data_IF_954113749234
#
_entry.id   IF_954113749234
#
_cell.length_a   1.000
_cell.length_b   1.000
_cell.length_c   1.000
_cell.angle_alpha   90.00
_cell.angle_beta   90.00
_cell.angle_gamma   90.00
#
_symmetry.space_group_name_H-M   'P 1'
#
loop_
_entity.id
_entity.type
_entity.pdbx_description
1 polymer ?
#
# COMPACT_ATOMS: atom_id res chain seq x y z
N UNK A 1 23.64 44.59 22.92
CA UNK A 1 23.55 43.94 21.45
C UNK A 1 23.20 42.50 21.78
N UNK A 2 21.68 42.13 21.96
CA UNK A 2 21.05 41.11 21.87
C UNK A 2 20.59 40.25 20.54
N UNK A 3 21.60 39.45 20.02
CA UNK A 3 21.89 38.85 18.83
C UNK A 3 20.35 37.69 19.14
N UNK A 4 19.65 37.53 18.67
CA UNK A 4 18.89 36.11 18.23
C UNK A 4 19.33 35.16 17.59
N UNK A 5 19.72 34.24 18.45
CA UNK A 5 20.08 32.80 17.26
C UNK A 5 19.28 32.59 16.17
N UNK A 6 19.89 32.39 14.94
CA UNK A 6 19.12 31.63 14.02
C UNK A 6 18.48 30.29 14.39
N UNK A 7 18.26 29.54 15.64
CA UNK A 7 18.13 28.49 15.73
C UNK A 7 16.75 28.04 15.12
N UNK A 8 16.65 27.15 14.15
CA UNK A 8 15.65 26.48 13.21
C UNK A 8 14.64 26.23 14.97
N UNK A 9 13.19 26.38 14.73
CA UNK A 9 12.41 25.22 15.09
C UNK A 9 13.21 23.84 15.45
N UNK A 10 13.15 22.93 14.60
CA UNK A 10 13.93 21.79 14.55
C UNK A 10 15.03 22.16 15.85
N UNK A 11 16.15 22.86 15.55
CA UNK A 11 17.25 23.07 16.70
C UNK A 11 16.59 23.58 17.97
N UNK A 12 15.72 24.15 18.28
CA UNK A 12 15.42 23.69 19.45
C UNK A 12 15.02 23.39 20.11
N UNK A 13 13.67 22.13 19.87
CA UNK A 13 13.57 20.74 20.14
C UNK A 13 14.74 20.27 20.22
N UNK A 14 15.54 19.39 19.49
CA UNK A 14 16.56 18.89 19.47
C UNK A 14 17.32 18.94 21.03
N UNK A 15 17.74 20.29 20.85
CA UNK A 15 18.94 21.07 22.06
C UNK A 15 17.87 21.11 23.30
N UNK A 16 17.08 21.33 23.49
CA UNK A 16 16.09 22.02 24.89
C UNK A 16 15.76 20.07 25.81
N UNK A 17 14.85 19.20 24.46
CA UNK A 17 14.04 18.39 24.53
C UNK A 17 14.42 17.08 24.22
N UNK A 18 15.63 16.90 23.49
CA UNK A 18 15.80 15.60 22.55
C UNK A 18 15.05 14.77 21.46
N UNK A 19 14.37 15.55 21.65
CA UNK A 19 12.99 15.59 20.74
C UNK A 19 13.55 15.98 19.06
N UNK A 20 13.41 14.83 17.95
CA UNK A 20 13.60 15.17 16.49
C UNK A 20 12.28 15.27 15.81
N UNK A 21 11.62 16.70 15.38
CA UNK A 21 10.36 16.46 14.66
C UNK A 21 10.84 16.14 13.23
N UNK A 22 9.69 15.27 12.78
CA UNK A 22 9.27 14.72 11.87
C UNK A 22 8.84 15.13 10.60
N UNK A 23 8.09 16.61 10.27
CA UNK A 23 8.12 17.34 9.31
C UNK A 23 8.58 18.58 9.97
N UNK A 24 9.21 19.25 9.72
CA UNK A 24 10.03 20.52 10.52
C UNK A 24 9.32 21.32 9.54
N UNK A 25 8.95 21.79 7.94
CA UNK A 25 8.52 22.42 7.12
C UNK A 25 6.83 22.78 7.13
N UNK A 26 6.54 22.29 8.02
CA UNK A 26 4.53 22.37 8.35
C UNK A 26 4.71 23.48 9.36
N UNK A 27 4.30 24.62 8.79
CA UNK A 27 3.58 25.68 10.15
C UNK A 27 3.08 25.30 10.96
N UNK A 28 3.74 25.62 12.03
CA UNK A 28 3.01 25.73 13.59
C UNK A 28 2.89 27.21 14.17
N UNK A 29 2.00 27.15 14.18
CA UNK A 29 1.77 29.01 15.14
C UNK A 29 0.18 28.78 15.47
N UNK A 30 -0.40 28.98 16.78
CA UNK A 30 -1.47 29.62 17.08
C UNK A 30 -0.82 30.61 18.47
N UNK A 31 -1.63 32.17 17.90
CA UNK A 31 -1.57 32.79 18.97
C UNK A 31 -2.25 32.70 20.38
N UNK A 32 -1.65 32.52 21.64
CA UNK A 32 -2.84 32.44 22.65
C UNK A 32 -2.10 33.42 24.03
N UNK A 33 -3.17 34.44 24.10
CA UNK A 33 -2.63 34.98 24.98
C UNK A 33 -2.90 37.22 24.75
N UNK A 34 -3.87 37.55 25.69
CA UNK A 34 -4.34 38.98 25.19
C UNK A 34 -3.19 39.49 26.54
N UNK A 35 -2.65 40.86 25.81
CA UNK A 35 -1.91 41.88 26.66
C UNK A 35 -0.19 41.69 26.20
N UNK A 36 0.69 42.27 26.75
CA UNK A 36 2.29 42.63 26.85
C UNK A 36 3.27 41.18 26.35
N UNK A 37 2.25 39.65 27.32
CA UNK A 37 3.18 38.64 26.72
C UNK A 37 3.12 37.68 25.33
N UNK A 38 4.06 38.02 24.82
CA UNK A 38 4.08 37.12 23.29
C UNK A 38 4.53 35.99 23.36
N UNK A 39 4.15 34.94 23.86
CA UNK A 39 4.72 33.43 23.68
C UNK A 39 4.06 32.44 22.73
N UNK A 40 4.56 32.58 22.17
CA UNK A 40 4.63 31.11 20.98
C UNK A 40 4.82 29.92 21.52
N UNK A 41 4.15 29.04 21.57
CA UNK A 41 3.87 27.78 21.67
C UNK A 41 4.02 26.69 20.48
N UNK A 42 4.80 25.94 19.88
CA UNK A 42 5.00 25.25 19.06
C UNK A 42 4.03 24.48 19.23
N UNK A 43 2.53 24.09 18.25
CA UNK A 43 2.20 22.91 18.01
C UNK A 43 2.39 21.90 17.12
N UNK A 44 3.02 20.82 18.58
CA UNK A 44 3.49 19.29 17.71
C UNK A 44 2.29 18.91 17.30
N UNK A 45 2.16 19.71 15.87
CA UNK A 45 0.64 18.41 15.07
C UNK A 45 1.30 16.98 14.93
N UNK A 46 1.18 16.16 16.18
CA UNK A 46 1.06 14.42 15.81
C UNK A 46 0.34 14.64 15.43
N UNK A 47 -0.36 15.04 13.99
CA UNK A 47 -1.03 14.01 13.19
C UNK A 47 -0.40 13.30 12.34
N UNK A 48 0.21 12.22 12.76
CA UNK A 48 0.60 11.01 11.79
C UNK A 48 -0.20 10.63 10.80
N UNK A 49 -0.08 11.46 9.46
CA UNK A 49 -0.81 10.73 8.45
C UNK A 49 -0.49 9.74 7.81
N UNK A 50 -1.50 8.77 8.10
CA UNK A 50 -0.84 7.33 7.23
C UNK A 50 -1.87 6.93 5.82
N UNK A 51 -1.47 6.17 4.81
CA UNK A 51 -2.19 6.04 3.52
C UNK A 51 -2.82 4.92 4.37
N UNK A 52 -4.04 4.33 3.92
CA UNK A 52 -4.98 3.42 4.27
C UNK A 52 -4.46 2.20 3.01
N UNK A 53 -4.50 0.88 3.56
CA UNK A 53 -4.21 0.14 2.80
C UNK A 53 -5.85 -0.23 2.36
N UNK A 54 -5.87 -0.37 0.86
CA UNK A 54 -7.30 -0.41 0.64
C UNK A 54 -7.37 -2.20 -0.12
N UNK A 55 -6.42 -2.53 -0.35
CA UNK A 55 -6.26 -4.15 -0.47
C UNK A 55 -4.90 -4.52 -0.64
N UNK A 56 -4.84 -6.11 -0.08
CA UNK A 56 -3.46 -6.75 -0.52
C UNK A 56 -3.86 -8.01 -1.38
N UNK A 57 -2.72 -8.38 -1.98
CA UNK A 57 -2.22 -9.81 -3.02
C UNK A 57 -1.40 -10.22 -2.34
N UNK A 58 -1.63 -11.59 -1.71
CA UNK A 58 -1.20 -12.82 -1.24
C UNK A 58 -0.82 -13.97 -1.55
N UNK A 59 0.22 -14.85 -2.01
CA UNK A 59 0.29 -15.61 -2.40
C UNK A 59 1.18 -17.06 -1.33
N UNK A 60 0.83 -18.01 -1.48
CA UNK A 60 1.01 -19.12 -0.39
C UNK A 60 0.95 -20.60 -2.04
N UNK A 61 1.61 -21.79 -1.50
CA UNK A 61 1.49 -23.20 -1.66
C UNK A 61 0.84 -24.32 -0.46
N UNK A 62 -0.04 -24.76 -1.33
CA UNK A 62 -0.67 -26.16 -0.20
C UNK A 62 -0.20 -27.15 -0.28
N UNK A 63 0.31 -27.49 -0.88
CA UNK A 63 1.69 -28.64 -0.99
C UNK A 63 2.95 -28.17 -0.90
N UNK A 64 3.80 -29.13 0.12
CA UNK A 64 5.44 -29.27 0.37
C UNK A 64 5.52 -29.82 -1.48
N UNK A 65 6.47 -29.12 -1.86
CA UNK A 65 7.51 -29.42 -3.11
C UNK A 65 7.03 -29.34 -4.58
N UNK A 66 7.22 -30.02 -5.66
CA UNK A 66 7.05 -29.55 -6.49
C UNK A 66 5.29 -30.60 -6.67
N UNK A 67 4.53 -31.29 -5.92
CA UNK A 67 3.30 -31.87 -5.83
C UNK A 67 2.22 -30.52 -6.47
N UNK A 68 1.37 -32.05 -7.21
CA UNK A 68 0.54 -30.20 -7.99
C UNK A 68 -1.05 -31.62 -7.84
N UNK A 69 -2.19 -30.92 -8.14
CA UNK A 69 -3.30 -31.90 -8.13
C UNK A 69 -3.35 -32.30 -9.51
N UNK A 70 -3.24 -34.17 -9.83
CA UNK A 70 -4.21 -34.32 -10.61
C UNK A 70 -5.45 -33.71 -11.13
N UNK A 71 -5.57 -32.79 -12.74
CA UNK A 71 -6.79 -32.65 -13.38
C UNK A 71 -7.74 -33.52 -12.82
N UNK A 72 -7.84 -34.65 -12.71
CA UNK A 72 -9.39 -35.04 -12.26
C UNK A 72 -9.54 -34.71 -11.14
N UNK A 73 -8.51 -34.44 -10.26
CA UNK A 73 -8.88 -34.53 -8.92
C UNK A 73 -9.25 -32.50 -8.31
N UNK A 74 -8.52 -32.17 -9.18
CA UNK A 74 -8.99 -31.07 -9.44
C UNK A 74 -10.13 -30.13 -10.01
N UNK A 75 -10.54 -31.20 -11.18
CA UNK A 75 -11.74 -30.61 -11.55
C UNK A 75 -12.93 -31.23 -10.24
N UNK A 76 -12.82 -32.63 -9.41
CA UNK A 76 -13.33 -33.23 -7.76
C UNK A 76 -13.57 -32.10 -7.19
N UNK A 77 -12.26 -31.21 -6.74
CA UNK A 77 -11.97 -30.37 -6.12
C UNK A 77 -13.30 -28.95 -6.35
N UNK A 78 -13.06 -27.94 -7.63
CA UNK A 78 -13.58 -27.23 -7.99
C UNK A 78 -15.12 -27.58 -8.30
N UNK A 79 -15.53 -28.95 -8.51
CA UNK A 79 -17.49 -29.30 -8.81
C UNK A 79 -17.83 -29.40 -6.98
N UNK A 80 -16.98 -29.89 -5.75
CA UNK A 80 -17.24 -29.97 -4.29
C UNK A 80 -17.16 -29.07 -3.50
N UNK A 81 -16.67 -27.79 -3.92
CA UNK A 81 -15.80 -26.15 -3.78
C UNK A 81 -17.35 -25.81 -3.57
N UNK A 82 -17.74 -25.03 -2.39
CA UNK A 82 -18.38 -23.94 -2.01
C UNK A 82 -18.26 -22.41 -2.14
N UNK A 83 -18.97 -21.54 -2.99
CA UNK A 83 -18.45 -20.49 -3.71
C UNK A 83 -17.54 -20.57 -4.80
N UNK A 84 -17.74 -21.62 -5.29
CA UNK A 84 -16.11 -21.64 -6.45
C UNK A 84 -16.48 -21.82 -7.84
N UNK A 85 -15.83 -21.36 -8.75
CA UNK A 85 -16.38 -20.92 -10.32
C UNK A 85 -15.08 -21.75 -11.31
N UNK A 86 -15.53 -22.77 -11.64
CA UNK A 86 -13.94 -22.85 -12.41
C UNK A 86 -14.16 -23.28 -14.22
N UNK A 87 -13.51 -22.39 -15.17
CA UNK A 87 -13.76 -22.88 -16.39
C UNK A 87 -12.77 -22.59 -16.68
N UNK A 88 -11.98 -23.66 -17.41
CA UNK A 88 -10.66 -24.19 -17.57
C UNK A 88 -10.45 -23.12 -18.97
N UNK A 89 -11.48 -23.30 -19.66
CA UNK A 89 -11.46 -22.40 -21.08
C UNK A 89 -11.14 -20.85 -21.01
N UNK A 90 -11.46 -20.58 -20.14
CA UNK A 90 -11.66 -19.22 -19.52
C UNK A 90 -10.52 -18.64 -18.76
N UNK A 91 -10.48 -19.32 -17.47
CA UNK A 91 -8.94 -18.98 -16.68
C UNK A 91 -8.83 -20.47 -15.96
N UNK A 92 -7.29 -20.71 -15.94
CA UNK A 92 -6.61 -22.17 -15.47
C UNK A 92 -6.57 -22.09 -14.38
N UNK A 93 -7.65 -21.76 -13.23
CA UNK A 93 -7.42 -21.79 -11.89
C UNK A 93 -9.32 -21.90 -11.09
N UNK A 94 -9.28 -22.24 -10.13
CA UNK A 94 -10.93 -22.46 -8.97
C UNK A 94 -10.54 -21.19 -8.42
N UNK A 95 -11.87 -20.46 -9.35
CA UNK A 95 -12.25 -19.23 -7.92
C UNK A 95 -12.47 -19.04 -7.14
N UNK A 96 -12.57 -19.19 -5.92
CA UNK A 96 -13.30 -18.87 -4.51
C UNK A 96 -13.47 -17.70 -4.26
N UNK A 97 -14.83 -17.55 -3.58
CA UNK A 97 -15.11 -16.03 -2.85
C UNK A 97 -15.29 -16.24 -1.49
N UNK A 98 -15.00 -15.02 -0.92
CA UNK A 98 -15.19 -15.34 0.69
C UNK A 98 -15.47 -13.90 0.86
N UNK A 99 -16.85 -13.79 1.49
CA UNK A 99 -17.46 -12.45 1.43
C UNK A 99 -16.75 -11.84 3.37
N UNK A 100 -16.66 -10.44 3.04
CA UNK A 100 -16.52 -10.13 4.53
C UNK A 100 -17.55 -9.41 4.72
N UNK A 101 -17.34 -8.38 6.08
CA UNK A 101 -18.32 -7.84 6.77
C UNK A 101 -18.10 -6.32 5.59
N UNK A 102 -19.91 -5.60 5.40
CA UNK A 102 -19.38 -4.26 4.72
C UNK A 102 -19.04 -4.79 2.73
N UNK A 103 -19.75 -5.79 2.66
CA UNK A 103 -20.07 -6.41 1.33
C UNK A 103 -18.50 -6.25 0.31
N UNK A 104 -17.52 -6.28 0.99
CA UNK A 104 -16.22 -6.60 0.47
C UNK A 104 -15.95 -8.25 0.00
N UNK A 105 -14.76 -8.73 -1.04
CA UNK A 105 -14.98 -10.10 -1.40
C UNK A 105 -13.12 -10.12 -1.84
N UNK A 106 -12.65 -11.27 -0.59
CA UNK A 106 -11.59 -11.72 -1.12
C UNK A 106 -12.28 -12.89 -2.33
N UNK A 107 -11.11 -13.06 -3.39
CA UNK A 107 -11.05 -14.32 -4.34
C UNK A 107 -10.27 -14.79 -4.16
N UNK A 108 -10.20 -15.88 -3.96
CA UNK A 108 -9.34 -16.98 -3.91
C UNK A 108 -8.84 -17.64 -5.27
N UNK A 109 -7.82 -17.59 -6.16
CA UNK A 109 -7.40 -18.49 -7.71
C UNK A 109 -6.70 -18.94 -6.65
N UNK A 110 -6.89 -20.46 -6.85
CA UNK A 110 -6.39 -21.65 -6.49
C UNK A 110 -5.96 -22.69 -7.98
N UNK A 111 -4.68 -22.72 -8.10
CA UNK A 111 -3.74 -23.37 -9.72
C UNK A 111 -4.22 -24.60 -9.15
N UNK A 112 -3.61 -25.62 -10.06
CA UNK A 112 -3.43 -27.08 -10.17
C UNK A 112 -1.93 -27.49 -9.68
N UNK A 113 -1.17 -25.88 -9.49
CA UNK A 113 0.00 -26.19 -8.96
C UNK A 113 0.37 -26.25 -7.74
N UNK A 114 -0.84 -26.05 -6.80
CA UNK A 114 -1.21 -26.35 -5.49
C UNK A 114 -0.81 -24.44 -5.13
N UNK A 115 -0.88 -24.17 -5.84
CA UNK A 115 -0.18 -22.22 -6.06
C UNK A 115 -1.80 -21.70 -5.24
N UNK A 116 -1.94 -21.15 -4.67
CA UNK A 116 -3.17 -20.09 -4.11
C UNK A 116 -2.98 -18.78 -4.36
N UNK A 117 -3.32 -17.60 -5.15
CA UNK A 117 -3.10 -16.37 -4.90
C UNK A 117 -4.45 -15.43 -3.95
N UNK A 118 -4.45 -14.98 -3.07
CA UNK A 118 -5.47 -14.39 -2.76
C UNK A 118 -5.23 -13.05 -3.28
N UNK A 119 -6.26 -12.51 -3.13
CA UNK A 119 -6.64 -11.24 -4.17
C UNK A 119 -7.95 -10.16 -3.34
N UNK A 120 -7.94 -9.12 -3.09
CA UNK A 120 -9.05 -8.22 -2.78
C UNK A 120 -8.89 -8.30 -0.55
N UNK A 121 -7.84 -8.73 -0.64
CA UNK A 121 -7.51 -8.51 1.31
C UNK A 121 -7.67 -6.95 1.61
N UNK A 122 -8.67 -7.10 2.58
CA UNK A 122 -8.39 -5.53 3.11
C UNK A 122 -7.46 -5.29 3.77
N UNK A 123 -6.75 -6.21 4.06
CA UNK A 123 -6.11 -5.44 4.98
C UNK A 123 -4.36 -6.71 5.33
N UNK A 124 -3.69 -6.44 5.10
CA UNK A 124 -2.27 -7.35 5.30
C UNK A 124 -1.85 -8.00 6.84
N UNK A 125 -2.79 -7.63 7.78
CA UNK A 125 -2.93 -8.46 9.05
C UNK A 125 -3.80 -9.62 8.85
N UNK A 126 -5.02 -9.36 7.83
CA UNK A 126 -6.14 -10.39 8.02
C UNK A 126 -5.62 -11.64 6.25
N UNK A 127 -4.35 -11.29 6.30
CA UNK A 127 -3.64 -12.39 5.09
C UNK A 127 -3.61 -13.45 5.56
N UNK A 128 -3.38 -14.16 6.66
CA UNK A 128 -3.02 -15.06 7.15
C UNK A 128 -4.21 -15.96 7.61
N UNK A 129 -5.26 -15.41 8.06
CA UNK A 129 -6.93 -15.81 8.39
C UNK A 129 -7.21 -16.07 6.94
N UNK A 130 -7.37 -15.55 6.27
CA UNK A 130 -7.95 -15.58 4.68
C UNK A 130 -7.36 -16.96 4.29
N UNK A 131 -5.89 -17.05 4.35
CA UNK A 131 -5.51 -18.31 3.74
C UNK A 131 -6.21 -19.63 4.48
N UNK A 132 -5.88 -19.54 5.83
CA UNK A 132 -6.52 -20.06 6.64
C UNK A 132 -8.40 -20.66 6.02
N UNK A 133 -9.12 -19.85 6.34
CA UNK A 133 -10.32 -19.81 5.83
C UNK A 133 -10.11 -20.96 4.25
N UNK A 134 -9.37 -20.46 3.36
CA UNK A 134 -9.47 -20.98 2.29
C UNK A 134 -8.61 -22.53 2.07
N UNK A 135 -8.18 -22.95 3.21
CA UNK A 135 -7.59 -24.27 2.99
C UNK A 135 -8.22 -24.85 4.11
N UNK A 136 -9.27 -24.42 4.96
CA UNK A 136 -10.30 -25.33 5.63
C UNK A 136 -12.00 -25.36 4.25
N UNK A 137 -11.92 -24.59 3.65
CA UNK A 137 -12.90 -24.81 2.17
C UNK A 137 -12.31 -25.91 1.37
N UNK A 138 -10.88 -25.98 0.93
CA UNK A 138 -10.18 -26.83 0.06
C UNK A 138 -10.31 -27.90 0.44
N UNK A 139 -10.00 -28.20 1.72
CA UNK A 139 -9.93 -29.21 2.76
C UNK A 139 -11.71 -30.12 2.75
N UNK A 140 -12.57 -29.47 3.57
CA UNK A 140 -13.96 -29.56 2.74
C UNK A 140 -14.40 -30.28 1.34
N UNK A 141 -13.65 -29.65 0.63
CA UNK A 141 -13.96 -30.19 -1.25
C UNK A 141 -13.38 -31.01 -1.07
N UNK A 142 -12.46 -31.43 -0.76
CA UNK A 142 -11.46 -32.92 -0.79
C UNK A 142 -12.39 -34.17 -0.10
N UNK A 143 -13.04 -34.10 1.07
CA UNK A 143 -13.48 -34.54 1.82
C UNK A 143 -14.89 -35.09 0.91
N UNK A 144 -15.59 -33.98 0.80
CA UNK A 144 -16.77 -34.40 -0.14
C UNK A 144 -16.19 -34.93 -1.35
N UNK A 145 -15.57 -34.66 -2.13
CA UNK A 145 -14.67 -35.41 -3.29
C UNK A 145 -14.48 -36.98 -2.76
N UNK A 146 -14.44 -37.39 -1.95
CA UNK A 146 -13.61 -38.49 -1.31
C UNK A 146 -12.37 -39.10 -2.60
N UNK A 147 -11.66 -37.65 -2.06
CA UNK A 147 -10.28 -38.02 -2.98
C UNK A 147 -9.41 -38.62 -1.92
N UNK A 148 -8.70 -39.37 -1.69
CA UNK A 148 -7.54 -39.63 -0.81
C UNK A 148 -6.76 -38.29 -0.25
N UNK A 149 -7.00 -38.55 1.72
CA UNK A 149 -6.42 -36.84 2.13
C UNK A 149 -5.07 -37.19 1.78
N UNK A 150 -4.73 -35.64 0.95
CA UNK A 150 -3.12 -35.49 0.97
C UNK A 150 -2.89 -35.38 2.25
N UNK A 151 -1.32 -36.17 2.65
CA UNK A 151 -0.85 -36.54 4.01
C UNK A 151 -0.42 -34.87 4.51
N UNK A 152 -0.26 -33.99 3.84
CA UNK A 152 0.44 -32.69 4.31
C UNK A 152 -0.03 -31.72 3.29
N UNK A 153 -1.55 -31.46 3.28
CA UNK A 153 -2.08 -29.95 3.72
C UNK A 153 -1.60 -28.79 4.06
N UNK A 154 -1.70 -27.61 3.74
CA UNK A 154 -0.93 -26.75 4.65
C UNK A 154 -0.43 -25.25 3.61
N UNK A 155 -0.33 -24.24 4.58
CA UNK A 155 -0.23 -22.55 3.93
C UNK A 155 1.64 -23.04 3.80
N UNK A 156 1.67 -23.00 2.92
CA UNK A 156 3.37 -22.69 2.75
C UNK A 156 3.82 -21.39 1.86
N UNK A 157 4.71 -20.31 2.73
CA UNK A 157 5.39 -19.28 2.24
C UNK A 157 4.25 -18.12 2.04
N UNK A 158 3.42 -18.57 3.05
CA UNK A 158 2.44 -16.65 2.92
C UNK A 158 3.55 -16.16 2.63
N UNK A 159 3.36 -15.34 1.45
CA UNK A 159 3.95 -14.10 1.29
C UNK A 159 2.99 -12.99 0.45
N UNK A 160 3.41 -11.56 1.05
CA UNK A 160 2.20 -10.28 0.64
C UNK A 160 3.30 -10.15 -0.72
N UNK A 161 2.22 -10.09 -1.83
CA UNK A 161 3.30 -9.89 -2.99
C UNK A 161 2.69 -8.38 -3.85
N UNK A 162 1.74 -7.83 -3.39
CA UNK A 162 0.70 -7.02 -3.74
C UNK A 162 0.71 -6.05 -2.67
N UNK A 163 0.69 -4.88 -2.34
CA UNK A 163 -0.72 -3.46 -1.62
C UNK A 163 -0.45 -2.65 -2.48
N UNK A 164 -2.06 -1.82 -1.98
CA UNK A 164 -2.68 -1.33 -2.74
C UNK A 164 -3.12 0.04 -1.78
N UNK A 165 -2.22 1.27 -1.44
CA UNK A 165 -2.92 2.02 -0.74
C UNK A 165 -3.56 3.13 -0.75
N UNK A 166 -3.83 4.22 -0.37
CA UNK A 166 -4.66 5.26 -0.57
C UNK A 166 -4.45 6.50 0.21
N UNK A 167 -4.37 7.38 0.33
CA UNK A 167 -4.95 8.76 0.91
C UNK A 167 -5.48 9.92 0.23
N UNK A 168 -5.91 10.22 1.40
CA UNK A 168 -7.08 11.87 0.52
C UNK A 168 -6.25 13.16 1.05
N UNK A 169 -5.33 13.70 0.32
CA UNK A 169 -4.71 15.08 1.12
C UNK A 169 -6.72 15.98 1.11
N UNK A 170 -6.33 16.91 1.90
CA UNK A 170 -6.92 17.85 2.27
C UNK A 170 -7.03 19.29 1.04
N UNK A 171 -6.00 19.29 0.69
CA UNK A 171 -5.58 20.42 -0.38
C UNK A 171 -6.03 19.45 -2.04
N UNK A 172 -6.38 20.01 -2.94
CA UNK A 172 -5.96 19.72 -4.37
C UNK A 172 -4.43 20.12 -4.68
N UNK A 173 -4.30 19.14 -5.46
CA UNK A 173 -2.62 19.43 -5.88
C UNK A 173 -2.60 20.20 -7.15
N UNK A 174 -1.70 20.54 -7.67
CA UNK A 174 -0.93 21.65 -8.87
C UNK A 174 -0.18 20.27 -9.28
N UNK A 175 -0.93 19.36 -9.93
CA UNK A 175 -0.13 17.81 -10.45
C UNK A 175 0.65 18.68 -11.85
N UNK A 176 0.14 19.81 -12.59
CA UNK A 176 0.44 20.22 -13.44
C UNK A 176 2.02 20.79 -13.28
N UNK A 177 2.13 21.56 -12.11
CA UNK A 177 3.37 21.80 -11.58
C UNK A 177 4.79 20.35 -10.73
N UNK A 178 3.59 19.95 -10.85
CA UNK A 178 4.99 18.85 -9.86
C UNK A 178 5.36 18.15 -11.45
N UNK A 179 4.47 17.99 -12.23
CA UNK A 179 5.52 17.35 -13.82
C UNK A 179 5.96 18.08 -14.67
N UNK A 180 6.12 19.70 -14.47
CA UNK A 180 6.75 20.71 -14.83
C UNK A 180 8.37 20.64 -14.24
N UNK A 181 8.11 21.04 -12.77
CA UNK A 181 8.98 20.49 -11.80
C UNK A 181 10.05 19.55 -11.69
N UNK A 182 9.49 18.40 -12.10
CA UNK A 182 10.19 17.70 -12.12
C UNK A 182 10.92 17.34 -13.94
N UNK A 183 10.47 17.69 -14.50
CA UNK A 183 11.27 17.76 -16.22
C UNK A 183 11.95 18.89 -16.42
N UNK A 184 11.99 19.83 -15.15
CA UNK A 184 13.39 21.01 -14.92
C UNK A 184 14.34 20.78 -14.13
N UNK A 185 14.37 20.24 -13.11
CA UNK A 185 14.66 20.25 -11.92
C UNK A 185 15.00 18.45 -11.11
N UNK A 186 14.37 17.59 -11.68
CA UNK A 186 14.51 16.13 -11.13
C UNK A 186 16.01 15.67 -11.01
N UNK A 187 17.17 16.15 -11.43
CA UNK A 187 18.43 15.37 -11.36
C UNK A 187 19.23 17.10 -10.31
N UNK A 188 18.50 17.40 -9.62
CA UNK A 188 19.45 18.92 -9.07
C UNK A 188 18.49 18.92 -7.18
N UNK A 189 16.58 18.72 -7.42
CA UNK A 189 16.19 18.85 -6.26
C UNK A 189 15.83 16.87 -5.59
N UNK A 190 16.25 17.02 -4.49
CA UNK A 190 16.76 15.54 -3.93
C UNK A 190 14.96 14.99 -3.96
N UNK A 191 14.49 16.09 -3.82
CA UNK A 191 12.53 15.30 -3.92
C UNK A 191 12.57 14.82 -4.68
N UNK A 192 12.77 14.65 -5.95
CA UNK A 192 12.62 14.21 -6.99
C UNK A 192 13.73 13.15 -7.11
N UNK A 193 14.77 12.82 -6.16
CA UNK A 193 15.62 11.93 -6.85
C UNK A 193 15.65 10.39 -6.44
N UNK A 194 14.46 9.78 -6.13
CA UNK A 194 14.03 8.52 -6.18
C UNK A 194 13.03 8.76 -7.38
N UNK A 195 12.60 9.80 -7.89
CA UNK A 195 11.45 9.41 -8.61
C UNK A 195 12.05 8.93 -10.28
N UNK A 196 11.88 7.96 -10.80
CA UNK A 196 12.07 7.50 -11.74
C UNK A 196 12.08 7.70 -12.85
N UNK A 197 10.78 7.54 -13.44
CA UNK A 197 9.49 8.12 -14.05
C UNK A 197 8.64 8.81 -13.87
N UNK A 198 7.95 9.36 -14.83
CA UNK A 198 6.66 10.65 -14.59
C UNK A 198 5.77 10.82 -15.87
N UNK A 199 4.61 10.87 -15.90
CA UNK A 199 3.84 10.98 -16.94
C UNK A 199 2.55 11.58 -16.73
N UNK A 200 1.93 12.60 -17.19
CA UNK A 200 0.87 13.59 -17.29
C UNK A 200 0.38 13.98 -18.33
N UNK A 201 -0.70 12.76 -18.92
CA UNK A 201 -1.57 13.15 -19.92
C UNK A 201 -3.11 13.41 -20.04
N UNK A 202 -3.53 14.26 -19.49
CA UNK A 202 -4.85 14.69 -18.83
C UNK A 202 -5.90 14.22 -20.06
N UNK A 203 -5.31 14.47 -21.07
CA UNK A 203 -6.72 13.85 -22.58
C UNK A 203 -6.51 12.13 -22.55
N UNK A 204 -5.68 11.14 -22.02
CA UNK A 204 -5.34 10.13 -21.57
C UNK A 204 -5.92 9.57 -20.87
N UNK A 205 -5.29 9.81 -19.45
CA UNK A 205 -5.97 9.76 -17.89
C UNK A 205 -5.62 10.69 -17.43
N UNK A 206 -6.66 11.11 -16.43
CA UNK A 206 -6.59 12.14 -15.55
C UNK A 206 -5.68 12.53 -14.39
N UNK A 207 -4.73 11.30 -14.33
CA UNK A 207 -3.73 11.24 -12.71
C UNK A 207 -2.33 11.59 -13.45
N UNK A 208 -1.93 12.14 -12.72
CA UNK A 208 -0.06 12.41 -12.56
C UNK A 208 0.09 10.99 -11.98
N UNK A 209 0.94 10.08 -13.11
CA UNK A 209 1.59 9.18 -13.01
C UNK A 209 3.22 8.82 -12.29
N UNK A 210 3.93 8.51 -11.47
CA UNK A 210 4.95 8.51 -11.19
C UNK A 210 5.38 6.72 -10.68
N UNK A 211 6.74 6.89 -11.23
CA UNK A 211 7.71 5.35 -10.51
C UNK A 211 8.70 6.10 -9.59
N UNK A 212 8.16 5.26 -8.24
CA UNK A 212 9.90 5.51 -7.08
C UNK A 212 10.60 4.22 -7.52
N UNK A 213 11.81 4.32 -7.48
CA UNK A 213 12.90 3.32 -6.82
C UNK A 213 13.38 3.57 -5.69
N UNK A 214 13.27 2.69 -4.86
CA UNK A 214 14.88 2.69 -3.28
C UNK A 214 15.00 1.91 -3.07
N UNK A 215 16.46 2.07 -3.15
CA UNK A 215 17.64 0.26 -2.86
C UNK A 215 17.46 0.00 -1.81
N UNK A 216 16.45 0.54 -0.73
CA UNK A 216 16.22 -0.41 0.54
C UNK A 216 15.15 -1.23 0.18
N UNK A 217 14.66 -1.25 -1.08
CA UNK A 217 13.04 -2.04 -0.84
C UNK A 217 12.79 -3.00 -2.03
N UNK A 218 14.44 -2.47 -3.30
CA UNK A 218 14.53 -3.22 -4.24
C UNK A 218 13.50 -3.97 -5.24
N UNK A 219 12.38 -2.42 -5.04
CA UNK A 219 11.03 -2.70 -5.76
C UNK A 219 10.30 -1.59 -5.96
N UNK A 220 10.60 -1.42 -7.39
CA UNK A 220 10.02 -0.22 -7.69
C UNK A 220 8.17 -0.20 -7.73
N UNK A 221 8.20 1.20 -7.02
CA UNK A 221 6.76 1.79 -6.77
C UNK A 221 5.81 2.41 -7.70
N UNK A 222 4.64 2.26 -7.89
CA UNK A 222 4.38 2.88 -8.86
C UNK A 222 2.86 4.30 -7.68
N UNK A 223 3.16 5.08 -8.38
CA UNK A 223 1.99 6.45 -7.47
C UNK A 223 1.35 6.53 -8.60
N UNK A 224 -0.20 7.37 -8.14
CA UNK A 224 -1.35 7.85 -8.84
C UNK A 224 -1.23 9.48 -8.19
N UNK A 225 -1.26 10.32 -8.44
CA UNK A 225 -1.92 11.79 -7.94
C UNK A 225 -2.80 12.35 -8.56
N UNK A 226 -4.15 12.56 -8.35
CA UNK A 226 -5.41 13.28 -8.66
C UNK A 226 -4.88 14.46 -8.59
N UNK A 227 -5.57 15.47 -9.12
CA UNK A 227 -6.06 17.03 -9.27
C UNK A 227 -6.72 17.06 -8.03
N UNK A 228 -7.94 15.97 -7.11
CA UNK A 228 -8.64 16.37 -5.99
C UNK A 228 -7.95 16.11 -5.38
N UNK A 229 -6.24 15.20 -5.24
CA UNK A 229 -5.40 15.37 -3.32
C UNK A 229 -5.51 13.65 -3.16
N UNK A 230 -6.55 13.21 -4.31
CA UNK A 230 -6.28 11.86 -3.76
C UNK A 230 -5.36 10.88 -4.64
N UNK A 231 -4.60 10.22 -3.81
CA UNK A 231 -3.27 9.75 -4.00
C UNK A 231 -3.33 8.30 -3.93
N UNK A 232 -2.69 6.70 -4.65
CA UNK A 232 -3.02 5.90 -5.13
C UNK A 232 -1.69 5.37 -4.90
N UNK A 233 -1.02 4.14 -4.18
CA UNK A 233 0.61 3.71 -4.01
C UNK A 233 -0.22 2.48 -4.37
N UNK A 234 0.89 1.52 -4.93
CA UNK A 234 0.71 0.12 -5.49
C UNK A 234 2.68 0.08 -6.01
N UNK A 235 2.58 -1.82 -6.64
CA UNK A 235 3.93 -2.39 -6.75
C UNK A 235 4.45 -2.41 -5.59
N UNK A 236 3.96 -2.51 -4.16
CA UNK A 236 4.65 -2.60 -2.86
C UNK A 236 4.51 -3.89 -2.19
N UNK A 237 5.16 -4.56 -1.71
CA UNK A 237 4.96 -5.74 -0.65
C UNK A 237 4.87 -5.60 0.91
N UNK A 238 5.57 -4.31 1.83
CA UNK A 238 5.22 -3.99 2.47
C UNK A 238 4.81 -2.80 2.97
N UNK A 239 4.20 -2.59 4.31
CA UNK A 239 3.82 -1.70 4.81
C UNK A 239 4.59 -0.34 5.34
N UNK A 240 5.81 -1.02 5.85
CA UNK A 240 6.98 -0.26 6.04
C UNK A 240 7.76 0.38 5.02
N UNK A 241 7.41 -0.07 3.74
CA UNK A 241 8.05 0.26 2.55
C UNK A 241 6.53 1.55 2.16
N UNK A 242 5.24 1.66 2.13
CA UNK A 242 4.44 2.60 1.69
C UNK A 242 4.51 3.59 2.97
N UNK A 243 4.98 3.02 4.28
CA UNK A 243 4.72 4.27 4.80
C UNK A 243 6.42 5.16 4.85
N UNK A 244 7.41 5.15 4.32
CA UNK A 244 8.29 5.27 3.86
C UNK A 244 8.44 6.08 2.72
N UNK A 245 7.61 5.84 1.37
CA UNK A 245 7.85 6.55 0.69
C UNK A 245 6.60 7.36 0.82
N UNK A 246 5.34 7.46 1.40
CA UNK A 246 4.53 7.90 1.74
C UNK A 246 4.99 9.40 2.41
N UNK A 247 6.24 9.23 4.08
CA UNK A 247 6.48 10.24 4.41
C UNK A 247 7.83 11.14 3.74
N UNK A 248 8.74 10.05 2.96
CA UNK A 248 9.85 10.94 2.22
C UNK A 248 9.84 11.31 0.94
N UNK A 249 8.67 11.24 0.69
CA UNK A 249 8.71 11.43 -1.35
C UNK A 249 7.12 11.87 -1.31
N UNK A 250 5.99 11.12 -1.10
CA UNK A 250 4.61 11.77 -1.07
C UNK A 250 3.89 13.08 -0.47
N UNK A 251 4.31 12.86 0.32
CA UNK A 251 3.84 14.22 1.58
C UNK A 251 3.84 15.31 1.36
N UNK A 252 5.84 14.95 1.16
CA UNK A 252 6.56 16.65 0.89
C UNK A 252 5.86 17.18 -0.58
N UNK A 253 5.96 16.11 -1.17
CA UNK A 253 4.83 16.95 -2.66
C UNK A 253 3.92 17.66 -2.87
N UNK A 254 2.88 17.06 -1.79
CA UNK A 254 2.12 17.15 -1.79
C UNK A 254 1.61 18.43 -0.66
N UNK A 255 3.11 18.58 0.15
CA UNK A 255 2.58 19.92 0.67
C UNK A 255 3.38 21.24 0.04
N UNK A 256 4.53 21.21 -0.89
CA UNK A 256 5.08 21.92 -1.91
C UNK A 256 4.19 22.40 -3.21
N UNK A 257 3.36 21.34 -3.31
CA UNK A 257 2.59 21.57 -4.70
C UNK A 257 0.96 21.62 -4.37
N UNK A 258 0.41 22.39 -3.68
CA UNK A 258 -1.12 22.67 -3.00
C UNK A 258 -1.47 23.23 -4.00
N UNK A 259 -2.72 23.38 -4.61
CA UNK A 259 -3.60 23.91 -5.63
C UNK A 259 -4.62 24.81 -5.05
N UNK A 260 -4.34 25.89 -4.57
CA UNK A 260 -5.72 27.05 -4.30
C UNK A 260 -6.18 26.69 -4.26
#
# INVERSE_FOLDING_TARGET
>A
MGGYLNITVRGYYYVKHGIKLHHPYLPCLIEFGGGHHRSYYPLEVICKVNMNIENCTCVFKLLPGIQRFSSENFLKIARCGINTEYNPKRFHSIIMRIRHKHNRTTAALIFQSSKVVLTGVPNVKLARKMASIVLKRIEFSIKEAKIQKFSELGIISLKVTNIVSSYRSMNRVAIELIYQEFRRRHKYDKLFEKITKVSYDPTIFPALRFKMNDDKFKREASCLIYISGRVILTGINSTKQVEYLFDNIILPLLVKFPRL
#
